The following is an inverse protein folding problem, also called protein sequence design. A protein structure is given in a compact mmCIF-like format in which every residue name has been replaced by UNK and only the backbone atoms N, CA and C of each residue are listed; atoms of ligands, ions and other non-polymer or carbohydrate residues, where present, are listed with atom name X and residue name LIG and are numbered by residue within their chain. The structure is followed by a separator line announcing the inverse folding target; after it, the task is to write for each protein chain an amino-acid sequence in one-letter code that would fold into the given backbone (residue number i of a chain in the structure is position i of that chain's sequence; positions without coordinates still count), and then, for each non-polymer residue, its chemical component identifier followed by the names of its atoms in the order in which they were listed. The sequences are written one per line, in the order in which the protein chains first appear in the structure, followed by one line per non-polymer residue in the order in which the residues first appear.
data_IF_983180950846
#
_entry.id   IF_983180950846
#
_cell.length_a   1.000
_cell.length_b   1.000
_cell.length_c   1.000
_cell.angle_alpha   90.00
_cell.angle_beta   90.00
_cell.angle_gamma   90.00
#
_symmetry.space_group_name_H-M   'P 1'
#
loop_
_entity.id
_entity.type
_entity.pdbx_description
1 polymer ?
#
# COMPACT_ATOMS: atom_id res chain seq x y z
N UNK A 1 -36.56 2.96 30.12
CA UNK A 1 -36.07 1.14 29.92
C UNK A 1 -35.33 0.79 28.50
N UNK A 2 -33.86 0.87 28.83
CA UNK A 2 -33.10 0.54 27.57
C UNK A 2 -32.74 -0.67 26.88
N UNK A 3 -32.69 -1.29 25.95
CA UNK A 3 -31.75 -2.06 25.41
C UNK A 3 -30.69 -2.57 25.98
N UNK A 4 -30.91 -3.97 26.07
CA UNK A 4 -29.08 -4.60 26.86
C UNK A 4 -28.39 -4.05 25.37
N UNK A 5 -27.01 -4.09 25.72
CA UNK A 5 -26.19 -3.97 25.10
C UNK A 5 -26.16 -5.21 24.84
N UNK A 6 -25.83 -5.94 23.13
CA UNK A 6 -24.71 -6.61 22.36
C UNK A 6 -23.61 -6.78 23.32
N UNK A 7 -23.41 -8.93 23.61
CA UNK A 7 -22.05 -8.96 23.88
C UNK A 7 -20.61 -8.55 23.36
N UNK A 8 -19.44 -8.31 24.01
CA UNK A 8 -18.22 -7.98 23.54
C UNK A 8 -17.91 -9.28 22.63
N UNK A 9 -17.30 -9.29 21.42
CA UNK A 9 -16.56 -10.78 20.63
C UNK A 9 -15.54 -10.75 21.50
N UNK A 10 -15.68 -11.87 21.83
CA UNK A 10 -14.69 -12.83 22.62
C UNK A 10 -13.62 -12.87 22.09
N UNK A 11 -12.34 -12.45 22.46
CA UNK A 11 -10.59 -12.48 22.24
C UNK A 11 -10.63 -13.83 21.45
N UNK A 12 -10.38 -13.72 20.21
CA UNK A 12 -10.05 -14.86 19.32
C UNK A 12 -8.44 -14.48 19.71
N UNK A 13 -8.01 -16.25 21.04
CA UNK A 13 -6.86 -16.91 21.10
C UNK A 13 -6.20 -17.27 19.77
N UNK A 14 -5.35 -17.30 18.73
CA UNK A 14 -4.82 -17.69 17.67
C UNK A 14 -3.36 -17.23 18.03
N UNK A 15 -2.67 -17.37 18.86
CA UNK A 15 -1.83 -17.80 18.63
C UNK A 15 -1.14 -19.11 18.68
N UNK A 16 -1.11 -19.42 17.07
CA UNK A 16 -0.79 -20.43 16.52
C UNK A 16 1.19 -20.02 16.15
N UNK A 17 1.47 -21.13 17.15
CA UNK A 17 3.08 -20.70 17.06
C UNK A 17 3.69 -21.35 15.41
N UNK A 18 3.56 -20.66 14.55
CA UNK A 18 4.02 -20.72 13.67
C UNK A 18 5.72 -20.12 13.75
N UNK A 19 6.17 -21.53 13.19
CA UNK A 19 8.02 -20.82 12.76
C UNK A 19 7.94 -19.96 12.13
N UNK A 20 8.69 -19.02 12.02
CA UNK A 20 8.61 -17.50 11.72
C UNK A 20 9.80 -17.78 10.48
N UNK A 21 9.28 -18.26 9.42
CA UNK A 21 10.23 -18.18 7.98
C UNK A 21 10.11 -16.58 7.73
N UNK A 22 11.75 -15.99 7.34
CA UNK A 22 12.13 -14.92 7.18
C UNK A 22 11.56 -14.60 5.80
N UNK A 23 10.41 -13.46 5.70
CA UNK A 23 10.45 -13.21 4.52
C UNK A 23 11.61 -13.09 3.36
N UNK A 24 12.18 -13.90 2.65
CA UNK A 24 12.78 -13.61 1.63
C UNK A 24 12.48 -12.49 0.52
N UNK A 25 13.54 -11.01 0.60
CA UNK A 25 13.47 -9.86 0.25
C UNK A 25 12.71 -9.89 -1.46
N UNK A 26 11.96 -10.02 -2.08
CA UNK A 26 12.11 -9.75 -3.34
C UNK A 26 12.25 -8.46 -3.91
N UNK A 27 12.91 -8.59 -5.05
CA UNK A 27 13.56 -7.67 -6.13
C UNK A 27 12.07 -6.83 -6.33
N UNK A 28 11.34 -5.93 -6.65
CA UNK A 28 10.12 -5.16 -7.34
C UNK A 28 10.27 -5.15 -8.89
N UNK A 29 10.41 -6.11 -9.12
CA UNK A 29 10.13 -6.63 -10.54
C UNK A 29 9.47 -7.44 -11.17
N UNK A 30 9.15 -7.23 -12.69
CA UNK A 30 8.26 -8.88 -12.97
C UNK A 30 8.51 -9.43 -13.24
N UNK A 31 7.50 -10.80 -12.77
CA UNK A 31 7.94 -12.05 -12.00
C UNK A 31 7.45 -13.25 -13.24
N UNK A 32 8.60 -13.39 -14.12
CA UNK A 32 8.43 -14.51 -15.20
C UNK A 32 7.71 -15.42 -15.17
N UNK A 33 8.03 -16.46 -13.78
CA UNK A 33 7.28 -17.46 -13.32
C UNK A 33 5.66 -17.08 -13.16
N UNK A 34 5.10 -17.42 -13.99
CA UNK A 34 3.26 -17.22 -13.83
C UNK A 34 2.49 -17.89 -12.74
N UNK A 35 3.02 -19.10 -12.43
CA UNK A 35 2.27 -19.36 -11.05
C UNK A 35 2.53 -19.16 -10.08
N UNK A 36 4.01 -18.52 -9.39
CA UNK A 36 4.49 -17.58 -8.75
C UNK A 36 3.74 -16.04 -8.96
N UNK A 37 3.75 -15.70 -10.11
CA UNK A 37 2.73 -13.92 -10.45
C UNK A 37 1.44 -14.06 -10.23
N UNK A 38 0.76 -14.99 -10.00
CA UNK A 38 -0.35 -15.35 -9.61
C UNK A 38 -1.17 -15.43 -8.67
N UNK A 39 0.06 -16.17 -7.85
CA UNK A 39 0.47 -16.89 -6.00
C UNK A 39 0.47 -15.27 -5.47
N UNK A 40 1.08 -14.45 -5.53
CA UNK A 40 1.95 -13.23 -5.71
C UNK A 40 0.76 -12.11 -5.44
N UNK A 41 0.17 -11.74 -7.00
CA UNK A 41 -0.97 -11.29 -7.12
C UNK A 41 -1.65 -11.31 -6.34
N UNK A 42 -2.41 -12.16 -5.98
CA UNK A 42 -3.41 -13.21 -5.33
C UNK A 42 -3.27 -12.39 -3.32
N UNK A 43 -2.04 -12.79 -3.05
CA UNK A 43 -1.50 -12.34 -1.44
C UNK A 43 -1.63 -10.92 -1.69
N UNK A 44 -0.99 -10.07 -2.52
CA UNK A 44 -0.37 -8.98 -2.60
C UNK A 44 -1.77 -8.05 -2.72
N UNK A 45 -2.82 -8.12 -3.59
CA UNK A 45 -4.18 -7.52 -4.01
C UNK A 45 -4.95 -7.70 -2.98
N UNK A 46 -4.97 -8.83 -1.74
CA UNK A 46 -5.75 -8.78 -0.28
C UNK A 46 -4.52 -7.85 0.19
N UNK A 47 -3.54 -8.13 0.96
CA UNK A 47 -2.69 -7.24 1.57
C UNK A 47 -3.21 -5.44 0.90
N UNK A 48 -2.96 -4.99 -0.19
CA UNK A 48 -3.43 -3.64 -0.39
C UNK A 48 -4.85 -3.34 0.20
N UNK A 49 -5.93 -4.09 -0.16
CA UNK A 49 -7.22 -4.02 -0.10
C UNK A 49 -7.69 -3.96 1.58
N UNK A 50 -6.62 -4.97 2.61
CA UNK A 50 -7.09 -4.26 3.61
C UNK A 50 -6.19 -3.01 4.65
N UNK A 51 -4.70 -3.15 3.85
CA UNK A 51 -4.43 -1.48 4.38
C UNK A 51 -5.26 -0.18 4.11
N UNK A 52 -5.60 -0.60 2.27
CA UNK A 52 -6.72 0.73 2.30
C UNK A 52 -7.83 0.70 3.73
N UNK A 53 -8.33 -0.72 3.68
CA UNK A 53 -9.46 -0.50 4.39
C UNK A 53 -8.94 0.09 6.27
N UNK A 54 -7.79 -0.82 6.73
CA UNK A 54 -7.64 0.13 7.98
C UNK A 54 -7.45 1.59 7.90
N UNK A 55 -6.96 1.90 6.76
CA UNK A 55 -6.74 3.23 6.22
C UNK A 55 -7.89 4.04 6.39
N UNK A 56 -8.83 3.95 6.07
CA UNK A 56 -10.32 4.55 6.04
C UNK A 56 -11.07 4.31 7.03
N UNK A 57 -10.80 3.05 7.94
CA UNK A 57 -11.59 3.31 9.40
C UNK A 57 -10.17 3.88 10.23
N UNK A 58 -9.32 3.52 10.60
CA UNK A 58 -8.54 4.57 11.51
C UNK A 58 -8.61 5.97 11.42
N UNK A 59 -8.64 6.46 10.09
CA UNK A 59 -8.32 7.76 9.58
C UNK A 59 -9.91 8.44 8.92
N UNK A 60 -10.23 7.80 9.18
CA UNK A 60 -11.72 8.28 8.23
C UNK A 60 -11.62 9.34 7.13
N UNK A 61 -10.46 8.79 6.41
CA UNK A 61 -10.48 8.98 5.08
C UNK A 61 -11.07 8.19 4.18
N UNK A 62 -11.73 8.86 3.02
CA UNK A 62 -12.44 8.38 1.75
C UNK A 62 -11.12 7.39 1.00
N UNK A 63 -10.94 5.97 0.87
CA UNK A 63 -10.26 5.01 -0.27
C UNK A 63 -10.38 4.38 -1.34
N UNK A 64 -10.17 4.36 -2.05
CA UNK A 64 -10.58 3.27 -3.08
C UNK A 64 -9.08 2.68 -3.76
N UNK A 65 -9.71 1.21 -4.05
CA UNK A 65 -8.23 0.44 -4.70
C UNK A 65 -9.09 0.26 -6.41
N UNK A 66 -8.25 0.13 -7.40
CA UNK A 66 -8.67 -0.59 -8.66
C UNK A 66 -7.63 -1.43 -8.95
N UNK A 67 -7.76 -2.24 -9.25
CA UNK A 67 -6.58 -3.83 -9.37
C UNK A 67 -7.42 -4.53 -10.69
N UNK A 68 -6.63 -4.32 -11.98
CA UNK A 68 -6.64 -5.28 -12.97
C UNK A 68 -6.19 -5.82 -12.99
N UNK A 69 -6.70 -7.19 -13.27
CA UNK A 69 -5.69 -8.96 -13.95
C UNK A 69 -5.97 -9.26 -15.08
N UNK A 70 -4.81 -9.43 -15.78
CA UNK A 70 -5.20 -9.72 -17.68
C UNK A 70 -6.09 -11.17 -17.31
N UNK A 71 -6.18 -11.69 -16.04
CA UNK A 71 -6.37 -13.15 -16.43
C UNK A 71 -7.78 -13.25 -15.49
N UNK A 72 -8.49 -11.57 -15.42
CA UNK A 72 -9.95 -11.86 -14.70
C UNK A 72 -10.67 -10.60 -15.90
N UNK A 73 -12.17 -11.01 -15.57
CA UNK A 73 -12.61 -10.13 -16.69
C UNK A 73 -13.25 -8.82 -16.09
N UNK A 74 -13.24 -8.89 -14.35
CA UNK A 74 -13.71 -7.55 -13.72
C UNK A 74 -12.14 -6.99 -12.76
N UNK A 75 -12.33 -5.97 -12.79
CA UNK A 75 -10.87 -5.72 -11.53
C UNK A 75 -11.30 -6.21 -10.48
N UNK A 76 -10.27 -6.12 -9.26
CA UNK A 76 -11.01 -6.31 -8.16
C UNK A 76 -10.81 -4.81 -7.05
N UNK A 77 -12.10 -4.30 -6.83
CA UNK A 77 -12.50 -3.38 -6.18
C UNK A 77 -12.93 -3.10 -5.03
N UNK A 78 -11.88 -1.95 -4.30
CA UNK A 78 -12.92 -1.75 -2.79
C UNK A 78 -12.70 0.33 -3.03
N UNK A 79 -13.88 0.45 -1.54
CA UNK A 79 -14.80 -0.31 -1.46
C UNK A 79 -15.73 -1.42 -2.22
N UNK A 80 -16.17 -0.28 -3.47
CA UNK A 80 -17.14 -0.91 -4.34
C UNK A 80 -17.12 -0.33 -5.71
N UNK A 81 -17.70 -0.85 -6.67
CA UNK A 81 -17.54 -0.10 -8.16
C UNK A 81 -17.98 1.04 -7.90
N UNK A 82 -19.40 1.33 -7.74
CA UNK A 82 -19.51 2.54 -7.74
C UNK A 82 -18.89 4.00 -6.83
N UNK A 83 -18.60 3.32 -5.22
CA UNK A 83 -17.80 4.32 -4.62
C UNK A 83 -16.44 4.92 -5.13
N UNK A 84 -15.75 3.83 -5.93
CA UNK A 84 -14.69 4.09 -6.35
C UNK A 84 -14.69 5.20 -7.75
N UNK A 85 -15.58 4.46 -8.94
CA UNK A 85 -16.16 5.23 -9.83
C UNK A 85 -16.38 6.56 -9.61
N UNK A 86 -17.17 7.10 -8.30
CA UNK A 86 -17.06 8.28 -7.63
C UNK A 86 -16.08 9.14 -7.09
N UNK A 87 -15.31 8.48 -6.34
CA UNK A 87 -13.72 8.99 -6.12
C UNK A 87 -12.64 9.39 -7.38
N UNK A 88 -12.91 8.56 -8.42
CA UNK A 88 -11.80 9.07 -9.29
C UNK A 88 -12.51 9.96 -10.32
N UNK A 89 -13.60 10.26 -10.31
CA UNK A 89 -14.63 11.17 -11.00
C UNK A 89 -13.97 12.62 -10.15
N UNK A 90 -14.15 12.50 -8.68
CA UNK A 90 -14.05 13.87 -7.91
C UNK A 90 -12.61 14.22 -8.27
N UNK A 91 -11.84 13.46 -8.02
CA UNK A 91 -10.38 13.50 -8.51
C UNK A 91 -10.10 14.15 -9.32
N UNK A 92 -11.02 13.69 -10.90
CA UNK A 92 -10.56 14.62 -12.02
C UNK A 92 -11.00 15.98 -12.07
N UNK A 93 -11.96 16.03 -11.73
CA UNK A 93 -12.74 17.52 -11.36
C UNK A 93 -11.58 18.38 -10.61
N UNK A 94 -10.94 17.93 -10.11
CA UNK A 94 -9.46 18.86 -8.97
C UNK A 94 -9.22 19.50 -10.77
N UNK A 95 -8.65 20.94 -10.16
CA UNK A 95 -7.47 21.67 -10.67
C UNK A 95 -6.39 20.76 -11.73
N UNK A 96 -5.65 20.65 -12.69
CA UNK A 96 -4.43 20.09 -12.75
C UNK A 96 -3.19 20.61 -12.02
N UNK A 97 -3.26 21.43 -11.25
CA UNK A 97 -2.03 21.33 -10.34
C UNK A 97 -1.92 20.71 -9.45
N UNK A 98 -3.10 20.70 -8.53
CA UNK A 98 -3.57 19.74 -7.76
C UNK A 98 -3.12 18.42 -7.82
N UNK A 99 -3.76 17.84 -9.00
CA UNK A 99 -3.75 16.29 -9.44
C UNK A 99 -2.27 16.17 -9.62
N UNK A 100 -1.61 16.89 -10.07
CA UNK A 100 0.03 16.28 -10.15
C UNK A 100 0.71 16.80 -8.95
N UNK A 101 0.42 17.35 -7.77
CA UNK A 101 0.91 16.58 -6.90
C UNK A 101 0.13 15.96 -5.56
N UNK A 102 -0.73 15.21 -6.07
CA UNK A 102 -1.54 14.33 -5.56
C UNK A 102 -1.48 12.63 -6.22
N UNK A 103 -0.77 12.73 -7.73
CA UNK A 103 -0.35 11.44 -7.75
C UNK A 103 0.95 11.25 -7.81
N UNK A 104 1.40 10.35 -8.05
CA UNK A 104 2.19 9.42 -7.10
C UNK A 104 2.69 8.04 -8.11
N UNK A 105 3.43 8.20 -8.86
CA UNK A 105 3.34 6.88 -9.75
C UNK A 105 4.07 5.84 -9.33
N UNK A 106 4.63 4.84 -9.63
CA UNK A 106 5.51 3.94 -8.92
C UNK A 106 6.78 3.89 -9.21
N UNK A 107 7.23 5.09 -10.45
CA UNK A 107 8.42 5.64 -11.18
C UNK A 107 8.45 6.66 -9.97
N UNK A 108 8.04 7.43 -9.77
CA UNK A 108 8.21 8.37 -8.42
C UNK A 108 8.13 7.90 -7.76
N UNK A 109 7.43 7.37 -6.61
CA UNK A 109 7.39 7.07 -5.65
C UNK A 109 9.37 5.96 -5.56
N UNK A 110 9.78 5.60 -6.47
CA UNK A 110 11.06 4.73 -6.06
C UNK A 110 12.18 6.23 -6.62
N UNK A 111 11.79 6.61 -7.24
CA UNK A 111 12.87 8.19 -7.55
C UNK A 111 12.58 8.35 -6.15
N UNK A 112 11.51 8.86 -5.00
CA UNK A 112 11.79 9.41 -3.80
C UNK A 112 12.67 8.90 -2.64
N UNK A 113 12.37 7.14 -3.03
CA UNK A 113 13.19 6.32 -1.64
C UNK A 113 14.49 6.29 -2.08
N UNK A 114 15.07 6.84 -3.42
CA UNK A 114 16.55 6.94 -4.19
C UNK A 114 16.80 8.26 -3.79
N UNK A 115 15.86 9.22 -3.59
CA UNK A 115 16.45 10.52 -3.40
C UNK A 115 16.54 10.53 -2.23
N UNK A 116 15.80 10.28 -1.00
CA UNK A 116 15.97 10.09 0.56
C UNK A 116 17.59 9.40 0.56
N UNK A 117 17.87 8.22 0.30
CA UNK A 117 19.00 7.01 -0.02
C UNK A 117 19.80 7.57 0.07
N UNK A 118 19.97 9.02 -1.45
CA UNK A 118 21.32 9.30 -1.83
C UNK A 118 21.76 10.77 -0.63
N UNK A 119 20.59 11.15 -0.05
CA UNK A 119 20.73 12.41 0.78
C UNK A 119 21.26 11.72 2.08
N UNK A 120 21.02 10.50 2.59
CA UNK A 120 21.62 10.07 3.82
C UNK A 120 23.31 9.46 3.40
N UNK A 121 23.30 9.09 1.96
CA UNK A 121 24.48 8.61 2.30
C UNK A 121 25.44 9.88 1.91
N UNK A 122 25.12 11.02 0.99
CA UNK A 122 25.95 12.09 1.22
C UNK A 122 26.14 12.91 2.45
N UNK A 123 24.93 13.34 3.20
CA UNK A 123 25.00 13.88 4.46
C UNK A 123 26.15 13.10 5.40
N UNK A 124 26.33 11.39 5.36
CA UNK A 124 27.09 10.27 6.03
C UNK A 124 28.71 10.55 5.48
N UNK A 125 28.52 11.12 4.14
CA UNK A 125 29.65 10.90 3.63
C UNK A 125 30.66 12.32 4.26
N UNK A 126 29.78 13.47 4.12
CA UNK A 126 30.05 14.81 4.30
C UNK A 126 30.51 14.57 5.67
N UNK A 127 29.49 13.53 7.15
CA UNK A 127 30.31 13.51 8.22
C UNK A 127 31.23 13.44 8.43
N UNK A 128 31.61 11.94 7.66
CA UNK A 128 32.66 11.23 7.57
C UNK A 128 33.92 12.09 7.31
N UNK A 129 33.19 12.93 5.79
CA UNK A 129 34.51 13.86 5.59
C UNK A 129 35.19 14.72 6.02
N UNK A 130 34.18 15.21 7.19
CA UNK A 130 34.78 16.01 8.07
C UNK A 130 35.31 15.61 9.49
N UNK A 131 35.23 14.22 9.56
CA UNK A 131 35.63 13.68 10.63
C UNK A 131 37.24 13.25 10.80
N UNK A 132 37.57 13.02 8.88
CA UNK A 132 38.69 12.93 8.94
C UNK A 132 39.65 14.18 8.26
N UNK A 133 38.97 14.63 8.98
CA UNK A 133 39.59 16.38 8.13
C UNK A 133 40.59 17.29 9.43
N UNK A 134 39.98 16.62 10.28
CA UNK A 134 40.47 16.96 12.11
C UNK A 134 41.49 16.33 11.85
#
# INVERSE_FOLDING_TARGET
MHPPLPPLPQARDRCTGGIFIPRKKTRIRWLEDDARRRATLKKRRRGIIKKAEELHILCDVQTCVLIFSPNEEQPEVFPNIEQAVEMCRRFKQLPKFNRANLMLTNVQFIQVDYQILKWVTDNLTTSLLNVFKE
#
